data_IF_368466357771
#
_entry.id   IF_368466357771
#
_cell.length_a   1.000
_cell.length_b   1.000
_cell.length_c   1.000
_cell.angle_alpha   90.00
_cell.angle_beta   90.00
_cell.angle_gamma   90.00
#
_symmetry.space_group_name_H-M   'P 1'
#
loop_
_entity.id
_entity.type
_entity.pdbx_description
1 polymer ?
#
# COMPACT_ATOMS: atom_id res chain seq x y z
N UNK A 1 8.10 -17.11 -12.50
CA UNK A 1 7.23 -16.17 -12.62
C UNK A 1 6.55 -16.06 -11.37
N UNK A 2 7.02 -14.88 -10.57
CA UNK A 2 6.55 -14.44 -9.08
C UNK A 2 5.05 -14.47 -9.25
N UNK A 3 4.97 -15.14 -8.10
CA UNK A 3 3.04 -15.52 -7.74
C UNK A 3 2.57 -14.18 -7.19
N UNK A 4 3.26 -13.11 -6.76
CA UNK A 4 3.00 -11.95 -5.77
C UNK A 4 2.43 -10.80 -6.82
N UNK A 5 2.46 -11.40 -8.30
CA UNK A 5 1.43 -10.74 -9.23
C UNK A 5 -0.10 -10.74 -9.50
N UNK A 6 -0.26 -12.33 -9.14
CA UNK A 6 -1.78 -12.82 -9.49
C UNK A 6 -2.87 -12.37 -8.52
N UNK A 7 -2.45 -12.08 -6.89
CA UNK A 7 -3.67 -11.74 -6.17
C UNK A 7 -3.05 -10.21 -6.25
N UNK A 8 -2.38 -9.21 -6.51
CA UNK A 8 -2.48 -7.95 -6.82
C UNK A 8 -2.94 -7.40 -7.99
N UNK A 9 -3.14 -8.40 -8.96
CA UNK A 9 -3.43 -7.91 -10.67
C UNK A 9 -5.52 -7.89 -9.94
N UNK A 10 -5.51 -9.39 -9.28
CA UNK A 10 -6.65 -9.36 -9.30
C UNK A 10 -7.70 -8.82 -7.96
N UNK A 11 -6.55 -8.34 -6.79
CA UNK A 11 -7.03 -6.85 -5.61
C UNK A 11 -7.60 -5.70 -6.79
N UNK A 12 -6.30 -5.08 -7.71
CA UNK A 12 -6.58 -4.14 -8.67
C UNK A 12 -8.15 -4.25 -9.33
N UNK A 13 -7.97 -5.51 -10.21
CA UNK A 13 -9.32 -5.74 -10.79
C UNK A 13 -10.64 -5.44 -10.17
N UNK A 14 -10.69 -6.37 -8.85
CA UNK A 14 -11.85 -6.68 -8.21
C UNK A 14 -12.42 -4.85 -8.03
N UNK A 15 -11.79 -3.94 -7.22
CA UNK A 15 -11.78 -2.71 -6.60
C UNK A 15 -11.43 -2.25 -7.30
N UNK A 16 -11.27 -1.83 -8.84
CA UNK A 16 -11.51 -1.08 -10.26
C UNK A 16 -12.69 -1.41 -11.09
N UNK A 17 -13.37 -2.08 -11.01
CA UNK A 17 -14.43 -2.70 -11.87
C UNK A 17 -15.74 -2.05 -11.11
N UNK A 18 -16.36 -1.22 -12.07
CA UNK A 18 -17.54 -0.95 -12.48
C UNK A 18 -18.77 -0.84 -10.77
N UNK A 19 -18.54 0.25 -10.16
CA UNK A 19 -19.34 0.68 -8.82
C UNK A 19 -18.75 1.23 -7.70
N UNK A 20 -17.78 1.32 -7.75
CA UNK A 20 -16.87 2.30 -6.81
C UNK A 20 -17.14 3.79 -7.16
N UNK A 21 -18.06 4.34 -6.52
CA UNK A 21 -18.84 5.96 -6.98
C UNK A 21 -18.08 6.44 -5.79
N UNK A 22 -17.21 6.43 -4.45
CA UNK A 22 -16.70 7.09 -3.72
C UNK A 22 -15.15 7.34 -4.42
N UNK A 23 -15.09 9.13 -4.68
CA UNK A 23 -13.84 9.72 -5.38
C UNK A 23 -12.72 9.75 -4.07
N UNK A 24 -12.76 9.19 -3.04
CA UNK A 24 -11.83 8.30 -2.05
C UNK A 24 -11.59 7.52 -1.61
N UNK A 25 -12.31 6.18 -2.13
CA UNK A 25 -11.68 5.22 -2.45
C UNK A 25 -10.03 4.76 -2.79
N UNK A 26 -8.76 4.29 -2.33
CA UNK A 26 -7.85 3.83 -2.28
C UNK A 26 -8.22 3.52 -4.13
N UNK A 27 -8.88 2.87 -4.32
CA UNK A 27 -8.65 2.33 -5.89
C UNK A 27 -9.73 3.27 -6.91
N UNK A 28 -10.38 3.99 -6.66
CA UNK A 28 -11.09 4.74 -7.35
C UNK A 28 -10.64 5.04 -9.11
N UNK A 29 -9.39 5.39 -8.87
CA UNK A 29 -8.62 5.77 -10.21
C UNK A 29 -7.60 4.51 -10.35
N UNK A 30 -7.63 3.31 -9.71
CA UNK A 30 -6.47 2.16 -10.18
C UNK A 30 -5.75 2.41 -9.30
N UNK A 31 -5.46 3.28 -8.55
CA UNK A 31 -3.90 3.63 -7.73
C UNK A 31 -3.96 5.42 -7.85
N UNK A 32 -2.90 6.23 -7.34
CA UNK A 32 -2.29 7.33 -7.55
C UNK A 32 -2.96 8.37 -8.79
N UNK A 33 -3.63 9.30 -8.71
CA UNK A 33 -3.68 10.15 -10.21
C UNK A 33 -2.32 10.67 -10.16
N UNK A 34 -2.46 10.17 -11.98
CA UNK A 34 -0.80 10.93 -12.39
C UNK A 34 -1.30 12.25 -12.73
N UNK A 35 -2.45 12.94 -13.07
CA UNK A 35 -2.57 14.21 -13.05
C UNK A 35 -3.37 14.88 -12.02
N UNK A 36 -3.72 16.49 -11.78
CA UNK A 36 -4.37 17.00 -10.64
C UNK A 36 -5.68 17.27 -11.31
N UNK A 37 -6.80 17.70 -10.15
CA UNK A 37 -6.57 17.87 -8.80
C UNK A 37 -5.86 16.51 -8.21
N UNK A 38 -5.01 16.53 -7.30
CA UNK A 38 -4.82 15.33 -6.68
C UNK A 38 -5.19 15.26 -5.13
N UNK A 39 -5.28 13.90 -4.57
CA UNK A 39 -6.22 13.89 -3.26
C UNK A 39 -5.01 14.02 -2.12
N UNK A 40 -5.56 14.60 -1.04
CA UNK A 40 -4.39 14.51 -0.24
C UNK A 40 -4.40 13.01 0.38
N UNK A 41 -3.58 12.48 0.95
CA UNK A 41 -3.62 11.39 1.00
C UNK A 41 -3.37 10.49 2.10
N UNK A 42 -3.93 11.61 3.56
CA UNK A 42 -4.81 10.92 4.98
C UNK A 42 -6.34 11.11 4.70
N UNK A 43 -6.88 11.49 3.36
CA UNK A 43 -8.57 11.97 2.93
C UNK A 43 -8.98 10.29 2.64
N UNK A 44 -7.85 9.81 1.76
CA UNK A 44 -8.43 8.62 1.01
C UNK A 44 -8.20 7.56 1.96
N UNK A 45 -9.26 6.63 1.58
CA UNK A 45 -9.61 5.44 2.60
C UNK A 45 -8.55 4.70 2.79
N UNK A 46 -8.52 3.63 3.57
CA UNK A 46 -7.44 2.66 3.78
C UNK A 46 -7.77 1.73 2.77
N UNK A 47 -6.37 1.06 1.88
CA UNK A 47 -6.39 -0.03 1.30
C UNK A 47 -6.56 -0.95 1.89
N UNK A 48 -7.27 -1.79 1.01
CA UNK A 48 -7.50 -3.56 1.44
C UNK A 48 -5.93 -3.79 2.28
N UNK A 49 -6.47 -4.50 3.55
CA UNK A 49 -5.19 -4.92 4.01
C UNK A 49 -4.67 -6.07 3.43
N UNK A 50 -4.85 -6.76 3.01
CA UNK A 50 -4.21 -7.84 2.16
C UNK A 50 -3.57 -7.44 0.60
N UNK A 51 -3.55 -5.62 0.74
CA UNK A 51 -2.89 -5.16 -0.20
C UNK A 51 -1.64 -4.55 0.04
N UNK A 52 -0.41 -4.94 -0.77
CA UNK A 52 0.94 -4.10 0.17
C UNK A 52 1.86 -4.09 -1.06
N UNK A 53 0.55 -3.23 -1.95
CA UNK A 53 1.74 -2.23 -2.79
C UNK A 53 2.45 -1.19 -2.51
N UNK A 54 3.38 -0.77 -3.08
CA UNK A 54 3.60 0.52 -2.77
C UNK A 54 2.69 2.15 -2.71
N UNK A 55 1.67 1.67 -3.46
CA UNK A 55 0.59 2.75 -3.25
C UNK A 55 0.01 2.54 -1.68
N UNK A 56 -0.74 1.17 -1.50
CA UNK A 56 -1.29 1.10 -0.10
C UNK A 56 -0.03 1.65 0.73
N UNK A 57 1.04 1.05 1.06
CA UNK A 57 2.12 1.60 1.86
C UNK A 57 2.26 3.16 2.40
N UNK A 58 2.24 3.74 1.07
CA UNK A 58 2.21 5.06 0.93
C UNK A 58 0.80 5.95 1.57
N UNK A 59 -0.44 5.14 1.46
CA UNK A 59 -1.26 5.47 2.39
C UNK A 59 -1.42 5.14 3.61
N UNK A 60 -0.78 4.32 4.10
CA UNK A 60 -0.52 3.79 5.45
C UNK A 60 0.02 4.72 6.22
N UNK A 61 0.90 4.56 5.45
CA UNK A 61 2.11 5.84 6.16
C UNK A 61 1.96 6.66 6.12
N UNK A 62 0.89 7.13 5.18
CA UNK A 62 0.33 9.51 5.10
C UNK A 62 -0.35 9.03 6.27
N UNK A 63 -1.60 7.87 6.66
CA UNK A 63 -2.37 7.80 8.13
C UNK A 63 -1.87 7.84 8.55
N UNK A 64 -0.80 6.94 9.12
CA UNK A 64 0.24 6.93 10.58
C UNK A 64 0.97 8.27 10.90
N UNK A 65 1.45 8.94 10.01
CA UNK A 65 1.79 10.88 9.87
C UNK A 65 0.90 11.41 10.62
N UNK A 66 -0.35 11.20 9.52
CA UNK A 66 -1.82 12.42 10.06
C UNK A 66 -1.52 11.86 11.55
N UNK A 67 -2.09 10.82 11.58
CA UNK A 67 -2.56 10.42 13.41
C UNK A 67 -1.44 10.61 14.11
N UNK A 68 -0.14 10.77 14.15
CA UNK A 68 0.85 11.08 15.54
C UNK A 68 1.11 12.00 15.23
N UNK A 69 1.05 13.30 14.36
CA UNK A 69 1.78 14.38 14.57
C UNK A 69 0.77 15.71 13.70
N UNK A 70 -0.64 15.38 13.71
CA UNK A 70 -1.82 16.31 13.00
C UNK A 70 -1.12 17.86 13.56
N UNK A 71 -0.74 17.59 14.98
CA UNK A 71 -0.86 19.26 15.44
C UNK A 71 0.89 18.99 16.33
N UNK A 72 1.42 20.17 16.72
CA UNK A 72 1.82 21.54 15.25
C UNK A 72 1.92 21.08 13.92
N UNK A 73 2.44 20.03 13.71
CA UNK A 73 3.27 19.41 12.54
C UNK A 73 2.18 19.48 11.39
N UNK A 74 2.60 19.67 10.12
CA UNK A 74 1.10 19.62 8.81
C UNK A 74 1.66 18.24 8.19
N UNK A 75 1.33 17.16 8.19
CA UNK A 75 1.70 16.08 7.23
C UNK A 75 0.46 15.55 6.67
N UNK A 76 -0.59 16.74 6.27
CA UNK A 76 -1.69 16.72 6.13
C UNK A 76 -1.63 17.46 4.39
N UNK A 77 0.15 17.75 4.10
CA UNK A 77 0.45 18.36 3.38
C UNK A 77 0.54 16.90 2.15
N UNK A 78 1.00 15.73 2.53
CA UNK A 78 0.83 14.72 1.47
C UNK A 78 -0.17 14.41 0.63
N UNK A 79 0.29 14.35 -0.68
CA UNK A 79 -0.83 14.36 -1.86
C UNK A 79 -0.45 13.43 -2.83
N UNK A 80 -1.16 13.10 -3.61
CA UNK A 80 -1.04 11.58 -4.57
C UNK A 80 -0.27 12.52 -5.73
N UNK A 81 0.13 13.60 -6.01
CA UNK A 81 1.45 13.44 -7.37
C UNK A 81 2.29 12.88 -6.78
N UNK A 82 3.29 12.61 -8.31
CA UNK A 82 4.23 12.23 -8.29
C UNK A 82 5.54 12.24 -7.51
N UNK A 83 5.86 13.12 -7.32
CA UNK A 83 6.57 14.00 -6.62
C UNK A 83 6.38 13.33 -5.29
N UNK A 84 5.50 13.90 -4.53
CA UNK A 84 5.46 13.32 -2.73
C UNK A 84 5.50 11.72 -3.04
N UNK A 85 4.75 10.88 -3.99
CA UNK A 85 4.97 9.62 -3.86
C UNK A 85 6.11 8.78 -3.54
N UNK A 86 7.50 9.55 -5.18
CA UNK A 86 7.88 9.26 -5.01
C UNK A 86 9.13 9.87 -3.34
N UNK A 87 8.75 10.99 -3.33
CA UNK A 87 9.72 11.27 -1.69
C UNK A 87 9.12 10.34 -0.59
N UNK A 88 7.84 9.64 -0.52
CA UNK A 88 7.49 9.00 1.08
C UNK A 88 8.38 7.77 0.68
N UNK A 89 8.28 7.21 -0.66
CA UNK A 89 8.92 5.73 -0.56
C UNK A 89 10.34 5.81 -0.21
N UNK A 90 10.91 7.11 -0.61
CA UNK A 90 12.58 7.73 -0.51
C UNK A 90 12.35 7.45 1.81
N UNK A 91 11.33 8.00 1.77
CA UNK A 91 11.53 8.47 3.15
C UNK A 91 11.74 7.24 3.99
N UNK A 92 10.43 5.86 3.61
CA UNK A 92 10.32 4.85 4.33
C UNK A 92 11.40 3.79 4.01
N UNK A 93 11.84 4.11 2.61
CA UNK A 93 13.47 3.09 2.68
C UNK A 93 14.33 3.88 3.62
N UNK A 94 14.48 4.99 4.03
CA UNK A 94 15.46 5.49 5.23
C UNK A 94 14.97 5.25 6.28
N UNK A 95 14.03 4.70 6.78
CA UNK A 95 14.00 4.68 7.96
C UNK A 95 13.04 3.13 8.43
N UNK A 96 13.51 2.32 7.11
CA UNK A 96 13.10 1.03 7.19
C UNK A 96 11.69 0.84 7.49
N UNK A 97 10.71 1.60 7.19
CA UNK A 97 9.76 1.59 7.81
C UNK A 97 8.80 0.91 6.42
N UNK A 98 7.87 0.02 7.47
CA UNK A 98 6.59 -0.56 6.42
C UNK A 98 5.59 -1.28 7.76
N UNK A 99 4.58 -0.96 6.62
CA UNK A 99 3.11 -1.72 7.51
C UNK A 99 2.76 -2.79 8.29
N UNK A 100 2.60 -2.97 9.19
CA UNK A 100 2.05 -4.31 10.04
C UNK A 100 1.74 -4.99 8.76
N UNK A 101 0.93 -4.94 7.89
CA UNK A 101 0.19 -6.02 7.15
C UNK A 101 1.28 -5.96 5.86
N UNK A 102 2.30 -5.03 5.24
CA UNK A 102 3.23 -5.49 4.63
C UNK A 102 4.31 -6.85 5.35
N UNK A 103 4.31 -6.50 6.94
CA UNK A 103 5.34 -7.44 7.87
C UNK A 103 4.47 -8.87 8.00
N UNK A 104 3.43 -9.28 8.32
CA UNK A 104 2.36 -9.91 8.07
C UNK A 104 2.56 -11.05 6.43
N UNK A 105 2.60 -9.90 5.71
CA UNK A 105 2.66 -11.04 4.55
C UNK A 105 3.80 -11.48 4.46
N UNK A 106 5.23 -10.79 5.01
CA UNK A 106 6.53 -11.50 4.74
C UNK A 106 6.79 -12.73 5.51
N UNK A 107 6.15 -12.87 6.87
CA UNK A 107 6.06 -13.72 7.23
C UNK A 107 5.23 -15.12 7.10
N UNK A 108 4.23 -14.75 6.71
CA UNK A 108 3.49 -15.76 5.77
C UNK A 108 4.27 -16.18 4.98
N UNK A 109 4.88 -15.23 3.95
CA UNK A 109 5.17 -15.92 2.55
C UNK A 109 7.00 -17.05 3.05
N UNK A 110 7.75 -16.08 3.92
CA UNK A 110 8.54 -17.12 4.56
C UNK A 110 8.00 -18.66 5.53
N UNK A 111 7.15 -18.48 5.72
CA UNK A 111 6.32 -19.93 6.54
C UNK A 111 6.01 -20.63 5.28
N UNK A 112 5.48 -20.51 4.27
CA UNK A 112 5.40 -21.26 3.35
C UNK A 112 6.56 -21.64 2.51
N UNK A 113 7.71 -20.93 2.61
CA UNK A 113 9.11 -21.39 1.82
C UNK A 113 9.72 -22.35 2.65
N UNK A 114 9.47 -22.23 3.89
CA UNK A 114 9.90 -23.27 4.86
C UNK A 114 9.38 -24.58 5.03
N UNK A 115 7.90 -24.45 5.07
CA UNK A 115 6.87 -25.73 4.49
C UNK A 115 7.24 -26.63 3.56
N UNK A 116 7.60 -25.86 2.30
CA UNK A 116 7.89 -26.57 0.77
C UNK A 116 9.37 -27.22 0.88
N UNK A 117 10.46 -26.73 1.57
CA UNK A 117 11.30 -27.11 1.99
C UNK A 117 11.80 -28.30 2.53
N UNK A 118 11.32 -28.28 3.76
CA UNK A 118 10.57 -29.57 4.68
C UNK A 118 10.10 -30.70 3.90
N UNK A 119 9.05 -30.40 3.28
CA UNK A 119 8.61 -31.56 2.48
C UNK A 119 9.39 -31.56 1.27
N UNK A 120 10.05 -30.89 0.81
CA UNK A 120 10.97 -31.74 -0.52
C UNK A 120 12.05 -32.44 -0.04
N UNK A 121 12.50 -32.12 1.31
CA UNK A 121 13.42 -33.52 1.79
C UNK A 121 12.64 -34.85 2.28
N UNK A 122 11.51 -34.92 2.69
CA UNK A 122 11.23 -36.47 2.56
C UNK A 122 10.45 -36.86 1.44
N UNK A 123 10.89 -36.77 0.08
CA UNK A 123 10.95 -37.22 -1.05
C UNK A 123 11.56 -38.13 -1.56
#
# INVERSE_FOLDING_TARGET
>A
MHPVSEALNNTFLREGQVGEDDPYSAYAFGGPRHTPPFRRLYLIQQPDPAGNSGWAENLRWAFVQNTLYRDPYRPDAWNESPEHMEQIVQIRRELCWMSEEYQEQLDEDASDWAEDALGAENT
#
